data_IF_000056722314
#
_entry.id   IF_000056722314
#
_cell.length_a   1.000
_cell.length_b   1.000
_cell.length_c   1.000
_cell.angle_alpha   90.00
_cell.angle_beta   90.00
_cell.angle_gamma   90.00
#
_symmetry.space_group_name_H-M   'P 1'
#
loop_
_entity.id
_entity.type
_entity.pdbx_description
1 polymer ?
#
# COMPACT_ATOMS: atom_id res chain seq x y z
N UNK A 1 21.99 -15.40 10.97
CA UNK A 1 22.34 -15.92 9.52
C UNK A 1 22.38 -17.62 9.10
N UNK A 2 22.69 -18.42 9.87
CA UNK A 2 23.02 -19.55 10.37
C UNK A 2 21.89 -20.40 9.71
N UNK A 3 20.55 -20.10 10.60
CA UNK A 3 19.55 -20.25 10.45
C UNK A 3 19.07 -20.46 9.35
N UNK A 4 18.64 -18.92 8.91
CA UNK A 4 18.04 -18.52 7.90
C UNK A 4 18.84 -19.11 6.46
N UNK A 5 20.39 -19.04 6.38
CA UNK A 5 21.26 -19.98 5.43
C UNK A 5 20.47 -21.55 5.48
N UNK A 6 20.47 -22.41 6.72
CA UNK A 6 20.20 -23.81 6.41
C UNK A 6 18.45 -23.72 6.24
N UNK A 7 17.41 -22.91 6.56
CA UNK A 7 16.33 -22.98 6.24
C UNK A 7 15.96 -22.85 4.88
N UNK A 8 16.67 -22.07 4.00
CA UNK A 8 16.57 -21.64 2.17
C UNK A 8 17.27 -22.79 1.93
N UNK A 9 18.48 -23.04 2.25
CA UNK A 9 19.40 -24.28 1.66
C UNK A 9 18.47 -25.55 1.84
N UNK A 10 17.34 -25.81 2.66
CA UNK A 10 16.86 -27.05 2.63
C UNK A 10 15.48 -26.60 1.76
N UNK A 11 15.21 -25.56 1.37
CA UNK A 11 13.82 -25.14 0.61
C UNK A 11 14.02 -25.35 -0.53
N UNK A 12 15.76 -24.85 -0.91
CA UNK A 12 15.94 -25.16 -2.42
C UNK A 12 16.01 -26.71 -2.29
N UNK A 13 16.53 -27.39 -1.63
CA UNK A 13 17.09 -28.89 -2.07
C UNK A 13 15.82 -29.21 -2.07
N UNK A 14 14.54 -29.33 -1.24
CA UNK A 14 13.46 -30.05 -1.46
C UNK A 14 12.47 -29.14 -1.85
N UNK A 15 12.89 -27.91 -2.67
CA UNK A 15 11.22 -27.13 -3.23
C UNK A 15 10.89 -27.75 -4.65
N UNK A 16 9.44 -28.31 -4.51
CA UNK A 16 9.05 -28.40 -5.93
C UNK A 16 9.35 -27.29 -7.16
N UNK A 17 9.44 -27.39 -8.29
CA UNK A 17 8.79 -26.86 -9.04
C UNK A 17 7.31 -26.16 -9.13
N UNK A 18 7.47 -24.64 -9.59
CA UNK A 18 6.21 -24.05 -9.87
C UNK A 18 5.08 -25.21 -10.50
N UNK A 19 3.84 -25.41 -10.23
CA UNK A 19 3.15 -26.29 -11.41
C UNK A 19 3.24 -25.80 -12.61
N UNK A 20 3.57 -26.21 -13.73
CA UNK A 20 3.43 -25.87 -15.07
C UNK A 20 2.28 -25.09 -15.20
N UNK A 21 2.11 -23.71 -15.68
CA UNK A 21 0.79 -22.86 -16.19
C UNK A 21 0.11 -23.77 -17.29
N UNK A 22 -1.01 -23.82 -16.91
CA UNK A 22 -1.83 -24.31 -17.91
C UNK A 22 -1.93 -23.32 -19.62
N UNK A 23 -1.47 -24.27 -20.96
CA UNK A 23 -0.67 -23.92 -21.63
C UNK A 23 -1.93 -23.08 -22.44
N UNK A 24 -3.50 -22.81 -21.87
CA UNK A 24 -4.85 -22.05 -22.68
C UNK A 24 -4.69 -20.19 -22.35
N UNK A 25 -3.36 -20.02 -22.22
CA UNK A 25 -3.38 -18.50 -22.14
C UNK A 25 -2.26 -17.99 -22.86
N UNK A 26 -2.78 -16.69 -23.16
CA UNK A 26 -1.19 -15.54 -24.14
C UNK A 26 -0.53 -15.44 -22.98
N UNK A 27 0.48 -15.51 -23.31
CA UNK A 27 2.09 -15.28 -22.17
C UNK A 27 2.09 -13.85 -22.30
N UNK A 28 2.10 -12.93 -21.47
CA UNK A 28 2.51 -11.67 -21.56
C UNK A 28 3.70 -11.18 -20.58
N UNK A 29 4.28 -10.37 -20.86
CA UNK A 29 5.30 -9.39 -20.26
C UNK A 29 4.92 -8.33 -19.13
N UNK A 30 4.85 -8.39 -18.09
CA UNK A 30 3.92 -7.57 -16.68
C UNK A 30 5.60 -7.32 -16.67
N UNK A 31 5.58 -5.65 -16.61
CA UNK A 31 6.31 -4.34 -15.36
C UNK A 31 5.50 -4.76 -14.42
N UNK A 32 6.54 -4.90 -13.47
CA UNK A 32 6.24 -4.35 -11.62
C UNK A 32 7.23 -3.29 -11.01
N UNK A 33 6.55 -2.28 -10.61
CA UNK A 33 7.32 -1.01 -9.99
C UNK A 33 7.33 -1.39 -8.41
N UNK A 34 8.22 -0.66 -7.65
CA UNK A 34 8.11 -0.96 -6.27
C UNK A 34 9.28 -2.28 -5.81
N UNK A 35 9.90 -2.44 -6.60
CA UNK A 35 10.40 -4.34 -6.41
C UNK A 35 11.13 -4.08 -5.18
N UNK A 36 11.10 -3.48 -4.21
CA UNK A 36 11.68 -3.54 -2.98
C UNK A 36 10.56 -3.86 -1.62
N UNK A 37 8.84 -3.94 -2.52
CA UNK A 37 8.13 -3.87 -1.10
C UNK A 37 7.85 -5.33 -1.88
N UNK A 38 7.00 -5.75 -0.40
CA UNK A 38 6.30 -7.16 -0.21
C UNK A 38 5.50 -7.47 -1.34
N UNK A 39 4.69 -6.48 -1.02
CA UNK A 39 3.38 -6.68 -2.49
C UNK A 39 4.02 -6.98 -3.94
N UNK A 40 4.90 -6.04 -4.20
CA UNK A 40 5.46 -6.04 -5.42
C UNK A 40 5.89 -7.99 -5.65
N UNK A 41 6.35 -7.95 -4.81
CA UNK A 41 7.16 -9.81 -4.59
C UNK A 41 6.01 -10.74 -4.73
N UNK A 42 4.64 -10.36 -4.18
CA UNK A 42 2.98 -11.49 -4.27
C UNK A 42 2.54 -11.58 -5.65
N UNK A 43 2.80 -9.95 -6.43
CA UNK A 43 2.53 -10.02 -7.56
C UNK A 43 3.11 -10.31 -8.88
N UNK A 44 5.01 -10.58 -8.44
CA UNK A 44 5.29 -11.12 -9.33
C UNK A 44 5.35 -12.67 -8.93
N UNK A 45 4.77 -13.63 -8.08
CA UNK A 45 5.24 -14.48 -7.86
C UNK A 45 3.56 -15.36 -8.52
N UNK A 46 2.68 -14.51 -8.47
CA UNK A 46 0.97 -14.47 -8.90
C UNK A 46 1.02 -14.63 -10.78
N UNK A 47 2.02 -13.36 -10.82
CA UNK A 47 2.23 -13.17 -12.72
C UNK A 47 3.14 -14.67 -13.06
N UNK A 48 3.87 -14.93 -12.38
CA UNK A 48 4.98 -16.14 -12.97
C UNK A 48 4.05 -17.33 -12.85
N UNK A 49 3.32 -17.74 -11.75
CA UNK A 49 2.63 -18.65 -11.54
C UNK A 49 1.26 -18.88 -12.76
N UNK A 50 0.70 -17.86 -13.18
CA UNK A 50 0.11 -17.86 -14.33
C UNK A 50 0.23 -17.54 -15.54
N UNK A 51 1.97 -18.04 -15.63
CA UNK A 51 2.67 -18.18 -16.89
C UNK A 51 3.15 -17.21 -17.67
N UNK A 52 3.13 -15.92 -16.94
CA UNK A 52 3.90 -14.55 -17.48
C UNK A 52 5.40 -14.30 -17.07
N UNK A 53 5.69 -14.19 -17.89
CA UNK A 53 6.83 -13.09 -17.81
C UNK A 53 6.68 -12.01 -16.97
N UNK A 54 8.09 -11.58 -15.66
CA UNK A 54 7.85 -10.42 -14.79
C UNK A 54 9.28 -9.88 -14.80
N UNK A 55 8.86 -8.56 -15.11
CA UNK A 55 10.25 -7.94 -15.26
C UNK A 55 9.31 -6.99 -14.11
N UNK A 56 10.79 -6.60 -13.07
CA UNK A 56 11.29 -6.39 -11.67
C UNK A 56 11.47 -4.78 -11.75
N UNK A 57 11.04 -3.45 -11.77
CA UNK A 57 11.56 -2.07 -11.71
C UNK A 57 11.61 -1.59 -10.07
N UNK A 58 12.60 -0.90 -9.99
CA UNK A 58 13.20 -0.35 -8.39
C UNK A 58 14.01 0.63 -8.76
N UNK A 59 13.97 1.34 -7.73
CA UNK A 59 15.02 2.32 -7.30
C UNK A 59 16.51 1.94 -7.74
N UNK A 60 17.66 2.49 -7.98
CA UNK A 60 19.05 2.46 -7.85
C UNK A 60 19.34 2.31 -6.46
N UNK A 61 18.80 2.77 -5.68
CA UNK A 61 18.92 2.86 -3.79
C UNK A 61 18.89 1.53 -3.47
N UNK A 62 17.93 0.29 -4.29
CA UNK A 62 17.14 -0.81 -3.79
C UNK A 62 17.97 -1.61 -4.81
N UNK A 63 19.11 -1.40 -5.76
CA UNK A 63 19.73 -2.13 -7.02
C UNK A 63 19.85 -3.65 -5.95
N UNK A 64 20.00 -3.77 -4.39
CA UNK A 64 20.04 -4.86 -3.85
C UNK A 64 18.91 -5.34 -3.42
N UNK A 65 17.15 -5.10 -3.35
CA UNK A 65 16.57 -5.46 -3.20
C UNK A 65 16.42 -7.04 -3.02
N UNK A 66 15.89 -7.98 -1.83
CA UNK A 66 15.95 -9.44 -1.59
C UNK A 66 15.05 -10.02 -2.66
N UNK A 67 13.68 -9.30 -3.73
CA UNK A 67 13.10 -10.02 -4.45
C UNK A 67 13.20 -10.09 -5.93
N UNK A 68 15.06 -9.23 -6.23
CA UNK A 68 15.14 -9.68 -7.49
C UNK A 68 16.11 -10.83 -7.69
N UNK A 69 15.83 -11.40 -6.51
CA UNK A 69 16.42 -12.92 -6.44
C UNK A 69 15.63 -14.19 -6.25
N UNK A 70 14.16 -13.54 -6.21
CA UNK A 70 13.05 -15.01 -6.53
C UNK A 70 13.22 -14.92 -8.18
N UNK A 71 12.92 -16.62 -7.69
CA UNK A 71 12.34 -17.20 -9.38
C UNK A 71 11.44 -16.83 -10.20
N UNK A 72 10.94 -16.03 -9.37
CA UNK A 72 9.58 -15.57 -10.27
C UNK A 72 9.86 -14.09 -11.09
N UNK A 73 10.83 -13.80 -10.94
CA UNK A 73 11.47 -12.21 -11.70
C UNK A 73 12.55 -12.79 -12.45
N UNK A 74 11.75 -12.51 -13.85
CA UNK A 74 12.89 -12.98 -15.35
C UNK A 74 13.74 -11.92 -15.12
N UNK A 75 13.54 -10.44 -14.95
CA UNK A 75 14.52 -9.25 -15.16
C UNK A 75 14.25 -8.20 -14.35
N UNK A 76 15.42 -7.80 -14.41
CA UNK A 76 15.21 -7.06 -12.81
C UNK A 76 16.04 -5.68 -13.74
N UNK A 77 15.62 -4.25 -13.57
CA UNK A 77 15.90 -3.02 -13.91
C UNK A 77 16.07 -2.18 -12.57
N UNK A 78 17.08 -1.21 -13.03
CA UNK A 78 16.97 0.04 -12.42
C UNK A 78 16.52 1.40 -12.65
N UNK A 79 15.56 1.84 -12.17
CA UNK A 79 15.17 3.37 -12.44
C UNK A 79 15.60 4.39 -11.32
N UNK A 80 15.68 5.92 -12.18
CA UNK A 80 15.36 7.01 -10.86
C UNK A 80 14.43 7.12 -10.40
N UNK A 81 14.49 7.84 -9.43
CA UNK A 81 13.74 8.31 -8.34
C UNK A 81 12.54 9.00 -9.04
N UNK A 82 11.35 8.78 -8.35
CA UNK A 82 10.23 8.56 -9.27
C UNK A 82 9.91 10.54 -9.39
N UNK A 83 10.60 11.60 -8.23
CA UNK A 83 10.51 12.55 -8.74
C UNK A 83 11.81 13.40 -9.68
N UNK A 84 12.70 12.19 -10.18
CA UNK A 84 13.69 12.49 -10.85
C UNK A 84 12.80 12.72 -12.68
N UNK A 85 13.19 14.22 -13.03
CA UNK A 85 12.35 14.75 -14.50
C UNK A 85 12.67 13.09 -15.30
N UNK A 86 13.80 12.23 -15.76
CA UNK A 86 13.87 10.81 -16.71
C UNK A 86 13.01 9.74 -16.12
N UNK A 87 12.69 10.16 -14.82
CA UNK A 87 11.67 8.66 -14.47
C UNK A 87 10.85 8.08 -15.53
N UNK A 88 10.02 8.90 -16.26
CA UNK A 88 8.75 8.09 -17.44
C UNK A 88 10.08 7.41 -18.65
N UNK A 89 10.55 8.56 -18.70
CA UNK A 89 11.63 7.90 -19.85
C UNK A 89 12.20 6.74 -19.48
N UNK A 90 13.06 6.52 -18.25
CA UNK A 90 13.50 5.34 -17.88
C UNK A 90 12.58 4.13 -17.82
N UNK A 91 11.21 4.25 -17.27
CA UNK A 91 10.12 3.66 -17.56
C UNK A 91 10.03 3.32 -19.24
N UNK A 92 9.76 4.01 -19.85
CA UNK A 92 9.59 4.00 -21.00
C UNK A 92 10.43 3.16 -21.74
N UNK A 93 11.49 3.47 -21.57
CA UNK A 93 13.15 2.64 -22.06
C UNK A 93 12.97 1.05 -21.21
N UNK A 94 12.32 0.65 -19.98
CA UNK A 94 12.54 -0.75 -19.80
C UNK A 94 11.00 -1.27 -20.42
N UNK A 95 9.83 -0.60 -20.62
CA UNK A 95 8.98 -1.42 -21.91
C UNK A 95 8.97 -1.39 -23.07
N UNK A 96 10.17 -0.50 -23.75
CA UNK A 96 10.44 -1.15 -25.16
C UNK A 96 11.65 -2.17 -25.03
N UNK A 97 12.52 -2.21 -23.98
CA UNK A 97 13.80 -3.14 -24.29
C UNK A 97 12.90 -4.38 -24.20
N UNK A 98 12.23 -4.86 -22.95
CA UNK A 98 12.04 -5.90 -22.55
C UNK A 98 10.43 -6.29 -23.52
N UNK A 99 9.83 -5.32 -24.09
CA UNK A 99 8.39 -5.49 -25.08
C UNK A 99 7.30 -5.66 -23.73
N UNK A 100 7.44 -5.00 -22.58
CA UNK A 100 5.80 -4.91 -21.94
C UNK A 100 5.19 -4.99 -22.29
N UNK A 101 3.70 -5.86 -22.13
CA UNK A 101 2.40 -5.58 -22.24
C UNK A 101 1.55 -4.81 -21.33
N UNK A 102 2.14 -5.18 -20.25
CA UNK A 102 1.19 -4.51 -19.17
C UNK A 102 2.43 -3.68 -17.80
N UNK A 103 2.22 -2.92 -17.43
CA UNK A 103 2.52 -2.06 -16.25
C UNK A 103 1.27 -2.25 -15.31
N UNK A 104 2.15 -2.51 -14.54
CA UNK A 104 1.51 -2.61 -12.48
C UNK A 104 2.02 -1.88 -11.37
N UNK A 105 1.96 -0.40 -11.41
CA UNK A 105 2.78 -0.18 -10.66
C UNK A 105 2.70 -0.73 -8.94
N UNK A 106 3.41 -0.14 -8.30
CA UNK A 106 3.57 -1.12 -6.76
C UNK A 106 4.45 0.30 -5.98
N UNK A 107 3.69 1.17 -5.96
CA UNK A 107 4.07 2.89 -5.10
C UNK A 107 4.11 2.66 -3.73
N UNK A 108 4.64 3.81 -3.83
CA UNK A 108 4.86 4.40 -2.85
C UNK A 108 3.95 5.44 -2.25
N UNK A 109 3.57 6.32 -1.62
CA UNK A 109 2.58 7.77 -1.61
C UNK A 109 3.00 8.78 -2.69
N UNK A 110 4.36 9.15 -2.38
CA UNK A 110 5.07 9.95 -3.65
C UNK A 110 4.98 8.96 -4.92
N UNK A 111 5.20 8.00 -5.06
CA UNK A 111 5.38 7.26 -6.27
C UNK A 111 4.08 7.49 -6.75
N UNK A 112 3.19 7.21 -6.59
CA UNK A 112 1.82 6.94 -7.21
C UNK A 112 1.73 8.08 -8.47
N UNK A 113 1.53 8.79 -7.79
CA UNK A 113 1.60 10.60 -8.62
C UNK A 113 2.15 10.32 -9.96
N UNK A 114 3.57 9.93 -9.93
CA UNK A 114 4.84 9.94 -10.59
C UNK A 114 4.42 8.70 -11.71
N UNK A 115 4.11 7.68 -11.43
CA UNK A 115 3.29 6.04 -12.06
C UNK A 115 2.38 7.02 -12.61
N UNK A 116 1.54 7.78 -12.37
CA UNK A 116 0.15 8.30 -13.05
C UNK A 116 0.52 9.16 -14.46
N UNK A 117 1.29 10.24 -13.80
CA UNK A 117 2.03 11.20 -14.95
C UNK A 117 2.98 10.28 -16.17
N UNK A 118 3.16 9.21 -15.25
CA UNK A 118 4.30 8.45 -17.05
C UNK A 118 2.94 7.84 -17.63
N UNK A 119 1.75 7.46 -17.21
CA UNK A 119 0.86 6.92 -17.95
C UNK A 119 0.43 6.78 -19.09
N UNK A 120 0.40 8.38 -19.86
CA UNK A 120 0.10 8.76 -21.15
C UNK A 120 1.08 8.42 -22.10
N UNK A 121 2.11 8.12 -21.51
CA UNK A 121 4.00 8.07 -22.35
C UNK A 121 4.21 6.41 -22.56
N UNK A 122 3.68 5.47 -21.81
CA UNK A 122 3.61 4.35 -21.47
C UNK A 122 2.68 3.70 -22.09
N UNK A 123 1.24 3.88 -22.38
CA UNK A 123 -0.02 4.21 -22.46
C UNK A 123 -0.14 3.43 -24.49
N UNK A 124 0.84 4.52 -25.35
CA UNK A 124 1.12 4.18 -26.69
C UNK A 124 2.37 2.84 -27.01
N UNK A 125 2.66 2.11 -25.88
CA UNK A 125 3.35 0.78 -26.07
C UNK A 125 2.87 -0.93 -25.55
N UNK A 126 2.09 -0.05 -24.06
CA UNK A 126 1.82 -1.78 -22.96
C UNK A 126 0.12 -0.53 -22.24
N UNK A 127 -0.53 -1.01 -21.54
CA UNK A 127 -1.45 -1.28 -21.17
C UNK A 127 -1.13 -1.12 -19.47
N UNK A 128 -1.32 0.02 -18.83
CA UNK A 128 -1.40 0.66 -17.59
C UNK A 128 -2.47 0.64 -16.90
N UNK A 129 -2.03 -0.28 -15.52
CA UNK A 129 -3.20 -0.75 -14.24
C UNK A 129 -2.81 0.36 -13.32
N UNK A 130 -3.62 1.77 -13.52
CA UNK A 130 -3.57 2.89 -12.46
C UNK A 130 -4.23 3.97 -13.42
N UNK A 131 -4.73 4.68 -12.38
CA UNK A 131 -5.38 6.10 -12.25
C UNK A 131 -4.69 6.77 -12.98
N UNK A 132 -5.01 7.95 -13.63
CA UNK A 132 -4.75 9.22 -14.29
C UNK A 132 -4.27 10.21 -12.87
N UNK A 133 -3.43 10.88 -13.12
CA UNK A 133 -2.68 12.05 -12.39
C UNK A 133 -3.34 12.62 -11.40
N UNK A 134 -4.57 13.23 -12.12
CA UNK A 134 -5.92 14.06 -11.77
C UNK A 134 -6.65 13.23 -11.05
N UNK A 135 -7.07 12.24 -10.82
CA UNK A 135 -8.03 11.23 -10.24
C UNK A 135 -6.77 10.84 -8.87
N UNK A 136 -5.44 10.56 -9.19
CA UNK A 136 -4.77 10.05 -7.76
C UNK A 136 -4.70 11.28 -6.91
N UNK A 137 -4.68 12.38 -7.66
CA UNK A 137 -4.71 13.60 -6.72
C UNK A 137 -5.83 14.19 -6.12
N UNK A 138 -6.97 13.74 -6.76
CA UNK A 138 -8.45 14.25 -5.81
C UNK A 138 -8.96 12.46 -4.70
N UNK A 139 -8.11 11.54 -5.16
CA UNK A 139 -8.35 10.47 -4.24
C UNK A 139 -7.76 10.93 -2.51
N UNK A 140 -6.11 10.95 -3.11
CA UNK A 140 -5.70 11.29 -2.16
C UNK A 140 -5.51 13.08 -1.16
N UNK A 141 -5.92 13.56 -1.62
CA UNK A 141 -6.99 14.56 -1.34
C UNK A 141 -8.06 14.44 -0.19
N UNK A 142 -8.01 14.21 1.08
CA UNK A 142 -9.49 13.59 1.98
C UNK A 142 -10.19 14.89 1.97
N UNK A 143 -10.53 15.92 1.51
CA UNK A 143 -11.32 16.89 0.91
C UNK A 143 -12.22 16.32 -0.31
N UNK A 144 -11.17 16.43 -1.17
CA UNK A 144 -11.56 16.18 -2.47
C UNK A 144 -12.18 14.93 -2.54
N UNK A 145 -11.66 13.61 -1.97
CA UNK A 145 -11.91 12.73 -1.76
C UNK A 145 -13.90 12.57 -0.98
N UNK A 146 -13.67 13.21 -0.16
CA UNK A 146 -15.04 13.16 0.70
C UNK A 146 -16.01 14.65 -0.06
N UNK A 147 -15.51 15.32 -0.90
CA UNK A 147 -16.57 16.31 -1.68
C UNK A 147 -16.89 14.82 -2.75
N UNK A 148 -15.73 14.10 -3.51
CA UNK A 148 -16.44 13.38 -4.71
C UNK A 148 -17.17 12.53 -4.32
N UNK A 149 -17.00 11.93 -2.99
CA UNK A 149 -18.19 10.71 -2.67
C UNK A 149 -19.59 11.24 -2.38
N UNK A 150 -19.58 12.25 -1.93
CA UNK A 150 -20.86 12.69 -1.50
C UNK A 150 -21.43 13.28 -2.90
N UNK A 151 -20.76 13.77 -3.70
CA UNK A 151 -21.57 13.90 -4.87
C UNK A 151 -21.87 13.03 -6.02
N UNK A 152 -21.62 11.99 -5.27
CA UNK A 152 -21.89 10.00 -5.63
C UNK A 152 -23.20 9.74 -4.95
N UNK A 153 -23.60 10.55 -3.81
CA UNK A 153 -24.43 10.11 -3.04
C UNK A 153 -23.96 8.89 -1.60
N UNK A 154 -22.36 8.80 -1.56
CA UNK A 154 -22.09 8.22 -0.96
C UNK A 154 -22.14 9.04 0.55
N UNK A 155 -21.88 7.94 1.61
CA UNK A 155 -21.74 8.52 2.80
C UNK A 155 -20.25 8.68 3.20
N UNK A 156 -19.97 9.65 3.88
CA UNK A 156 -18.66 10.62 4.46
C UNK A 156 -18.44 11.19 5.50
N UNK A 157 -17.30 11.16 5.95
CA UNK A 157 -17.30 12.20 7.12
C UNK A 157 -17.62 13.67 7.10
N UNK A 158 -17.92 14.07 8.22
CA UNK A 158 -17.75 15.72 8.16
C UNK A 158 -16.67 16.14 7.81
N UNK A 159 -16.27 17.23 7.00
CA UNK A 159 -14.84 17.47 6.81
C UNK A 159 -14.68 19.00 6.34
N UNK A 160 -14.07 19.63 6.46
CA UNK A 160 -14.10 20.85 6.07
C UNK A 160 -12.63 21.49 6.26
N UNK A 161 -12.71 21.89 4.53
CA UNK A 161 -11.09 22.48 4.70
C UNK A 161 -10.97 24.09 5.15
N UNK A 162 -9.27 23.92 5.62
CA UNK A 162 -8.73 25.50 6.67
C UNK A 162 -7.64 25.61 6.29
N UNK A 163 -8.10 27.33 5.44
CA UNK A 163 -7.17 27.87 5.14
C UNK A 163 -6.49 28.98 5.80
N UNK A 164 -6.48 29.14 6.94
CA UNK A 164 -6.06 29.97 8.64
C UNK A 164 -6.84 29.17 9.82
N UNK A 165 -5.78 29.50 11.03
CA UNK A 165 -6.23 29.05 12.15
C UNK A 165 -7.52 29.98 12.59
N UNK A 166 -7.45 30.96 11.98
CA UNK A 166 -8.92 31.75 12.54
C UNK A 166 -10.25 30.98 11.98
N UNK A 167 -10.40 30.41 11.31
CA UNK A 167 -11.57 29.38 10.24
C UNK A 167 -11.81 28.42 11.82
N UNK A 168 -10.71 27.97 11.87
CA UNK A 168 -10.78 26.77 13.01
C UNK A 168 -11.56 27.64 14.14
N UNK A 169 -10.70 28.60 14.62
CA UNK A 169 -11.51 29.23 15.76
C UNK A 169 -12.83 29.89 15.78
N UNK A 170 -12.74 30.39 14.82
CA UNK A 170 -14.52 31.00 14.30
C UNK A 170 -15.62 30.05 13.87
N UNK A 171 -14.98 28.48 13.72
CA UNK A 171 -15.97 27.23 13.50
C UNK A 171 -17.51 27.46 14.54
N UNK A 172 -18.80 27.13 14.23
CA UNK A 172 -19.27 26.75 15.39
C UNK A 172 -19.54 25.42 15.91
N UNK A 173 -18.80 25.22 16.40
CA UNK A 173 -18.78 23.46 17.15
C UNK A 173 -19.97 23.36 17.93
N UNK A 174 -21.07 24.44 18.44
CA UNK A 174 -22.55 24.16 19.04
C UNK A 174 -23.75 23.42 17.85
N UNK A 175 -23.44 24.08 16.53
CA UNK A 175 -24.55 23.62 15.95
C UNK A 175 -23.93 22.40 14.72
N UNK A 176 -22.78 21.79 15.49
CA UNK A 176 -22.03 20.63 14.61
C UNK A 176 -21.92 19.13 16.18
N UNK A 177 -21.38 18.33 15.43
CA UNK A 177 -21.60 17.07 15.60
C UNK A 177 -19.94 16.96 16.38
N UNK A 178 -19.09 17.32 17.57
CA UNK A 178 -18.07 17.46 18.06
C UNK A 178 -17.80 15.61 18.43
N UNK A 179 -16.31 15.28 18.48
CA UNK A 179 -15.57 15.74 18.13
C UNK A 179 -14.73 15.77 16.95
N UNK A 180 -14.15 17.16 16.49
CA UNK A 180 -13.44 17.10 15.42
C UNK A 180 -11.64 16.57 15.72
N UNK A 181 -10.94 16.88 14.25
CA UNK A 181 -9.11 16.30 14.72
C UNK A 181 -9.44 16.90 12.91
N UNK A 182 -8.13 17.95 13.21
CA UNK A 182 -6.96 18.80 12.18
C UNK A 182 -5.87 17.71 12.05
N UNK A 183 -6.32 17.67 10.21
CA UNK A 183 -4.83 16.78 9.57
C UNK A 183 -4.45 17.46 8.55
N UNK A 184 -3.36 17.44 8.24
CA UNK A 184 -2.48 18.16 6.87
C UNK A 184 -3.29 17.26 6.07
N UNK A 185 -3.45 18.39 4.59
CA UNK A 185 -3.87 17.78 3.49
C UNK A 185 -2.82 17.42 3.07
N UNK A 186 -1.52 17.69 2.51
CA UNK A 186 -0.32 17.48 2.38
C UNK A 186 0.15 16.40 3.24
N UNK A 187 1.01 15.43 2.76
CA UNK A 187 1.91 14.80 3.73
C UNK A 187 2.66 15.78 4.88
N UNK A 188 2.31 15.39 5.88
CA UNK A 188 3.05 16.08 7.46
C UNK A 188 3.37 15.13 8.19
N UNK A 189 4.53 14.69 8.61
CA UNK A 189 5.47 13.49 9.45
C UNK A 189 5.37 13.83 10.51
N UNK A 190 5.20 15.47 10.73
CA UNK A 190 5.21 15.74 12.01
C UNK A 190 3.79 15.34 12.97
N UNK A 191 2.83 15.94 12.23
CA UNK A 191 1.74 16.50 12.43
C UNK A 191 1.08 14.96 12.70
N UNK A 192 0.87 14.31 11.56
CA UNK A 192 0.43 13.29 10.87
C UNK A 192 -0.54 12.39 12.04
N UNK A 193 0.23 12.32 13.05
CA UNK A 193 -0.27 11.49 14.34
C UNK A 193 -1.00 11.88 15.10
N UNK A 194 -1.60 13.36 14.96
CA UNK A 194 -2.04 14.04 16.19
C UNK A 194 -3.11 14.14 16.04
N UNK A 195 -4.31 13.29 17.25
CA UNK A 195 -5.59 13.07 16.86
C UNK A 195 -6.03 14.31 18.03
N UNK A 196 -5.58 15.62 18.47
CA UNK A 196 -6.21 16.44 19.09
C UNK A 196 -7.51 16.87 18.83
N UNK A 197 -8.62 16.33 20.17
CA UNK A 197 -9.81 16.59 20.16
C UNK A 197 -10.49 17.83 19.81
N UNK A 198 -11.23 18.78 19.11
CA UNK A 198 -11.82 20.03 18.99
C UNK A 198 -13.34 20.06 19.08
N UNK A 199 -13.78 20.78 19.56
CA UNK A 199 -13.30 22.11 20.06
C UNK A 199 -12.40 21.58 21.54
N UNK A 200 -11.25 22.24 22.02
CA UNK A 200 -10.63 22.66 22.83
C UNK A 200 -11.98 22.90 24.20
N UNK A 201 -11.10 22.92 25.45
CA UNK A 201 -12.18 23.53 26.81
C UNK A 201 -12.34 24.54 26.76
N UNK A 202 -12.13 25.32 26.44
CA UNK A 202 -12.18 26.74 25.93
C UNK A 202 -11.86 27.44 24.49
N UNK A 203 -12.75 28.19 24.02
CA UNK A 203 -12.08 28.59 22.95
C UNK A 203 -10.94 29.14 22.69
N UNK A 204 -10.37 30.09 23.25
CA UNK A 204 -8.98 30.23 23.68
C UNK A 204 -8.17 29.28 23.51
N UNK A 205 -8.46 28.48 24.06
CA UNK A 205 -7.20 26.97 23.83
C UNK A 205 -7.71 26.60 22.57
N UNK A 206 -8.63 26.37 22.12
CA UNK A 206 -9.20 25.94 20.50
C UNK A 206 -8.42 27.03 19.48
N UNK A 207 -8.17 28.24 19.52
CA UNK A 207 -7.64 29.12 18.64
C UNK A 207 -6.41 28.97 18.72
N UNK A 208 -5.60 28.64 19.92
CA UNK A 208 -4.02 28.29 20.52
C UNK A 208 -4.09 27.07 19.60
N UNK A 209 -4.43 26.05 19.85
CA UNK A 209 -3.91 24.68 19.22
C UNK A 209 -4.59 25.20 17.55
N UNK A 210 -5.40 25.82 17.05
CA UNK A 210 -5.29 26.11 15.75
C UNK A 210 -4.16 26.66 15.54
N UNK A 211 -3.43 27.60 15.84
CA UNK A 211 -2.35 28.41 15.51
C UNK A 211 -1.20 27.94 15.85
N UNK A 212 -1.13 26.89 16.70
CA UNK A 212 0.57 26.00 16.73
C UNK A 212 0.85 25.43 15.29
N UNK A 213 -0.83 24.95 14.39
CA UNK A 213 -0.59 24.56 13.03
C UNK A 213 -0.31 25.04 11.83
N UNK A 214 0.21 24.94 11.14
CA UNK A 214 1.19 25.50 10.02
C UNK A 214 -0.08 25.70 8.92
N UNK A 215 -0.90 26.18 9.44
CA UNK A 215 -2.52 26.11 8.21
C UNK A 215 -2.16 27.81 7.47
N UNK A 216 -2.38 27.56 6.61
CA UNK A 216 -2.28 28.46 5.48
C UNK A 216 -2.62 28.32 3.79
N UNK A 217 -3.18 29.19 3.43
CA UNK A 217 -3.83 28.99 1.76
C UNK A 217 -2.80 27.98 1.05
N UNK A 218 -1.63 28.30 1.05
CA UNK A 218 -0.61 27.25 0.53
C UNK A 218 -0.51 25.93 1.06
N UNK A 219 -0.57 25.74 2.30
CA UNK A 219 -0.55 24.65 2.99
C UNK A 219 -2.19 23.94 3.52
N UNK A 220 -2.98 23.86 3.00
CA UNK A 220 -4.47 23.95 3.72
C UNK A 220 -4.52 22.34 4.38
N UNK A 221 -5.34 22.49 5.77
CA UNK A 221 -5.63 21.42 6.51
C UNK A 221 -7.09 21.13 6.47
N UNK A 222 -7.45 19.52 6.87
CA UNK A 222 -8.64 19.15 6.93
C UNK A 222 -9.11 19.43 8.16
N UNK A 223 -10.17 20.01 8.55
CA UNK A 223 -10.94 19.58 10.18
C UNK A 223 -11.85 18.42 10.08
N UNK A 224 -11.89 17.28 10.07
CA UNK A 224 -12.58 16.54 9.91
C UNK A 224 -13.41 15.93 11.01
N UNK A 225 -14.41 15.12 11.02
CA UNK A 225 -15.55 14.87 12.57
C UNK A 225 -14.17 13.35 12.84
N UNK A 226 -13.69 13.68 14.17
CA UNK A 226 -13.41 12.25 14.25
C UNK A 226 -14.39 10.72 14.75
N UNK A 227 -14.25 10.24 13.81
CA UNK A 227 -15.34 8.71 13.64
C UNK A 227 -14.68 8.08 14.99
N UNK A 228 -15.70 7.41 15.60
CA UNK A 228 -16.10 6.64 16.08
C UNK A 228 -16.31 5.33 15.61
N UNK A 229 -15.57 4.35 15.78
CA UNK A 229 -15.95 3.21 15.27
C UNK A 229 -14.44 1.95 15.14
N UNK A 230 -14.95 1.11 14.29
CA UNK A 230 -13.99 0.21 13.92
C UNK A 230 -12.95 0.48 13.00
N UNK A 231 -11.88 0.38 12.86
CA UNK A 231 -11.42 0.96 11.47
C UNK A 231 -11.00 -0.48 11.04
N UNK A 232 -11.27 0.03 9.42
CA UNK A 232 -10.57 -1.52 8.73
C UNK A 232 -9.90 -0.54 7.42
N UNK A 233 -9.01 -1.29 6.71
CA UNK A 233 -7.90 -0.96 5.52
C UNK A 233 -8.33 -2.32 4.61
N UNK A 234 -8.62 -1.61 3.16
CA UNK A 234 -9.03 -2.33 2.20
C UNK A 234 -8.05 -2.58 1.08
N UNK A 235 -7.97 -3.36 0.00
CA UNK A 235 -7.80 -3.19 -0.92
C UNK A 235 -8.16 -3.82 -2.34
N UNK A 236 -8.20 -3.03 -3.19
CA UNK A 236 -8.99 -3.46 -4.08
C UNK A 236 -7.98 -3.42 -5.68
N UNK A 237 -8.34 -4.30 -6.33
CA UNK A 237 -7.71 -3.98 -7.93
C UNK A 237 -8.87 -3.49 -8.87
N UNK A 238 -8.91 -2.54 -9.76
CA UNK A 238 -10.10 -2.03 -10.35
C UNK A 238 -9.79 -2.02 -11.98
N UNK A 239 -10.68 -2.65 -12.71
CA UNK A 239 -10.45 -2.43 -14.17
C UNK A 239 -11.65 -1.67 -14.69
N UNK A 240 -11.93 -0.88 -15.34
CA UNK A 240 -12.38 0.15 -16.32
C UNK A 240 -14.20 0.26 -15.24
N UNK A 241 -13.84 0.40 -13.87
CA UNK A 241 -14.93 0.41 -13.08
C UNK A 241 -15.24 -0.71 -12.42
N UNK A 242 -14.90 -2.12 -12.77
CA UNK A 242 -15.11 -3.09 -12.17
C UNK A 242 -14.62 -3.45 -11.22
N UNK A 243 -14.57 -4.33 -9.94
CA UNK A 243 -13.69 -4.57 -8.88
C UNK A 243 -13.31 -5.93 -9.29
N UNK A 244 -12.07 -6.04 -9.39
CA UNK A 244 -11.15 -7.61 -9.76
C UNK A 244 -10.75 -8.20 -8.63
N UNK A 245 -9.90 -7.53 -8.17
CA UNK A 245 -9.58 -8.32 -6.43
C UNK A 245 -10.26 -7.46 -4.78
N UNK A 246 -10.51 -7.79 -4.12
CA UNK A 246 -10.66 -7.39 -3.10
C UNK A 246 -10.54 -8.17 -1.79
N UNK A 247 -10.02 -7.10 -0.56
CA UNK A 247 -9.82 -7.81 0.23
C UNK A 247 -9.86 -6.56 1.65
N UNK A 248 -10.63 -7.09 2.47
CA UNK A 248 -10.97 -6.18 3.53
C UNK A 248 -10.34 -6.42 4.66
N UNK A 249 -9.66 -5.97 6.01
CA UNK A 249 -9.15 -6.23 6.88
C UNK A 249 -9.56 -5.62 8.04
N UNK A 250 -9.16 -5.78 9.21
CA UNK A 250 -8.85 -4.64 10.85
C UNK A 250 -8.06 -3.76 9.98
N UNK A 251 -7.83 -2.80 10.77
CA UNK A 251 -6.62 -1.86 10.86
C UNK A 251 -5.67 -2.46 12.13
N UNK A 252 -4.76 -1.99 11.64
CA UNK A 252 -3.71 -2.37 12.88
C UNK A 252 -2.37 -1.22 12.93
N UNK A 253 -2.42 -0.81 13.94
CA UNK A 253 -1.02 0.88 13.85
C UNK A 253 0.23 0.16 13.44
N UNK A 254 0.69 -0.43 12.72
CA UNK A 254 1.22 -1.36 12.41
C UNK A 254 1.86 -1.99 10.71
N UNK A 255 0.00 -2.09 10.82
CA UNK A 255 -0.33 -2.73 9.54
C UNK A 255 0.29 -4.13 8.85
N UNK A 256 1.03 -5.02 9.51
CA UNK A 256 1.57 -6.05 9.24
C UNK A 256 1.33 -7.66 9.95
N UNK A 257 0.20 -7.41 10.32
CA UNK A 257 -0.92 -8.79 10.00
C UNK A 257 -2.29 -8.46 9.32
N UNK A 258 -2.52 -9.31 8.41
CA UNK A 258 -3.40 -9.14 7.80
C UNK A 258 -4.32 -10.60 7.56
N UNK A 259 -5.65 -10.18 7.56
CA UNK A 259 -6.57 -11.48 7.52
C UNK A 259 -7.71 -10.49 6.92
N UNK A 260 -8.67 -11.87 6.57
CA UNK A 260 -9.63 -11.12 5.29
C UNK A 260 -11.06 -11.43 6.59
N UNK A 261 -11.89 -10.10 6.13
CA UNK A 261 -12.89 -10.08 7.06
C UNK A 261 -14.18 -9.65 5.97
N UNK A 262 -14.82 -10.15 5.82
CA UNK A 262 -16.25 -10.42 5.41
C UNK A 262 -17.23 -9.08 5.57
N UNK A 263 -17.44 -7.71 4.85
CA UNK A 263 -17.64 -6.26 5.10
C UNK A 263 -18.34 -6.22 3.44
N UNK A 264 -19.68 -6.56 3.16
CA UNK A 264 -20.22 -6.32 2.12
C UNK A 264 -20.67 -4.83 2.13
N UNK A 265 -20.70 -4.14 3.30
CA UNK A 265 -21.20 -2.69 3.11
C UNK A 265 -19.91 -1.49 2.71
N UNK A 266 -19.19 -2.28 2.83
CA UNK A 266 -17.80 -1.46 2.78
C UNK A 266 -17.39 -1.78 1.28
N UNK A 267 -17.63 -3.53 0.79
CA UNK A 267 -17.38 -3.33 -0.65
C UNK A 267 -18.41 -2.76 -1.45
N UNK A 268 -19.88 -2.15 -1.00
CA UNK A 268 -20.87 -1.68 -1.23
C UNK A 268 -20.49 0.10 -1.57
N UNK A 269 -19.78 0.55 -0.43
CA UNK A 269 -19.33 2.00 -0.80
C UNK A 269 -17.98 1.92 -2.09
N UNK A 270 -17.11 0.78 -1.64
CA UNK A 270 -16.23 1.07 -2.77
C UNK A 270 -16.87 0.75 -4.03
N UNK A 271 -17.29 -0.22 -4.24
CA UNK A 271 -18.26 -0.31 -6.01
C UNK A 271 -18.88 0.86 -6.21
N UNK A 272 -19.38 1.86 -4.99
CA UNK A 272 -20.60 3.11 -5.65
C UNK A 272 -19.56 3.66 -5.96
N UNK A 273 -18.49 4.45 -5.52
CA UNK A 273 -16.96 5.03 -5.93
C UNK A 273 -16.39 4.83 -7.19
N UNK A 274 -15.76 3.77 -7.16
CA UNK A 274 -15.34 3.25 -8.61
C UNK A 274 -16.08 3.00 -9.79
N UNK A 275 -17.38 2.23 -9.77
CA UNK A 275 -17.95 2.16 -10.58
C UNK A 275 -18.57 3.36 -11.89
N UNK A 276 -18.88 4.40 -11.11
CA UNK A 276 -19.43 5.37 -11.75
C UNK A 276 -17.84 6.60 -12.43
N UNK A 277 -17.31 5.99 -11.74
CA UNK A 277 -15.55 7.05 -12.34
C UNK A 277 -15.04 5.78 -12.93
N UNK A 278 -15.87 4.25 -13.66
CA UNK A 278 -15.16 3.89 -14.74
C UNK A 278 -13.27 3.65 -14.55
N UNK A 279 -13.11 3.57 -13.23
CA UNK A 279 -11.39 3.93 -12.89
C UNK A 279 -10.94 2.21 -13.08
N UNK A 280 -9.27 2.36 -13.30
CA UNK A 280 -8.55 1.45 -13.47
C UNK A 280 -7.30 1.64 -12.25
N UNK A 281 -6.62 0.73 -11.72
CA UNK A 281 -6.36 1.09 -11.00
C UNK A 281 -5.99 0.20 -9.45
N UNK A 282 -5.08 0.27 -8.77
CA UNK A 282 -5.37 -0.15 -7.57
C UNK A 282 -5.86 0.70 -6.20
N UNK A 283 -6.91 0.71 -5.69
CA UNK A 283 -7.38 1.45 -4.85
C UNK A 283 -7.69 1.26 -3.79
N UNK A 284 -7.35 1.45 -2.61
CA UNK A 284 -7.53 1.49 -1.37
C UNK A 284 -7.77 1.95 -0.27
N UNK A 285 -8.33 1.83 0.70
CA UNK A 285 -9.28 2.98 1.87
C UNK A 285 -8.81 2.50 3.04
N UNK A 286 -8.44 3.33 4.24
CA UNK A 286 -8.99 3.60 5.26
C UNK A 286 -10.21 3.59 5.69
N UNK A 287 -10.80 2.69 6.00
CA UNK A 287 -12.76 2.99 6.68
C UNK A 287 -12.88 2.86 8.03
N UNK A 288 -13.38 3.61 8.41
CA UNK A 288 -14.16 3.62 10.00
C UNK A 288 -15.97 3.66 9.39
N UNK A 289 -16.03 2.19 10.37
CA UNK A 289 -17.92 1.22 10.67
C UNK A 289 -17.66 1.93 11.72
N UNK A 290 -18.76 3.24 12.15
CA UNK A 290 -19.85 3.53 13.31
C UNK A 290 -20.29 2.26 13.78
N UNK A 291 -20.36 2.50 15.21
CA UNK A 291 -21.51 1.17 15.95
C UNK A 291 -23.05 1.48 15.20
N UNK A 292 -23.46 2.25 14.75
CA UNK A 292 -24.59 2.12 13.97
C UNK A 292 -24.55 1.56 12.29
N UNK A 293 -23.40 1.14 12.44
CA UNK A 293 -22.55 0.12 10.86
C UNK A 293 -22.67 1.33 9.61
N UNK A 294 -22.58 2.91 9.92
CA UNK A 294 -22.04 3.55 8.52
C UNK A 294 -21.29 3.45 8.20
N UNK A 295 -20.42 3.13 6.97
CA UNK A 295 -19.28 3.25 6.48
C UNK A 295 -18.82 4.55 5.92
N UNK A 296 -17.77 5.15 6.75
CA UNK A 296 -16.94 6.50 6.67
C UNK A 296 -15.42 6.37 6.15
N UNK A 297 -15.65 6.08 4.86
CA UNK A 297 -14.05 6.45 4.56
C UNK A 297 -12.81 7.92 4.94
N UNK A 298 -11.83 7.42 5.58
CA UNK A 298 -11.29 8.60 6.20
C UNK A 298 -10.15 8.87 5.12
N UNK A 299 -9.33 7.68 4.77
CA UNK A 299 -8.41 8.00 3.83
C UNK A 299 -8.55 7.12 2.50
N UNK A 300 -8.48 7.26 1.31
CA UNK A 300 -7.74 7.12 0.17
C UNK A 300 -6.49 6.71 0.00
N UNK A 301 -5.54 5.76 0.11
CA UNK A 301 -4.57 5.11 -0.71
C UNK A 301 -4.65 5.13 -2.15
N UNK A 302 -4.75 5.67 -3.11
CA UNK A 302 -4.64 5.02 -4.30
C UNK A 302 -3.54 4.53 -5.07
N UNK A 303 -3.09 3.48 -4.74
CA UNK A 303 -2.08 2.50 -4.64
C UNK A 303 -2.37 1.38 -4.00
N UNK A 304 -1.44 0.02 -4.09
CA UNK A 304 -1.52 -1.47 -3.54
C UNK A 304 -1.56 -1.56 -2.28
N UNK A 305 -2.31 -2.06 -1.16
CA UNK A 305 -2.13 -2.11 0.21
C UNK A 305 -1.51 -3.50 0.25
N UNK A 306 -1.05 -3.58 1.44
CA UNK A 306 0.17 -5.00 1.82
C UNK A 306 -1.00 -5.89 2.30
N UNK A 307 -1.82 -5.96 2.38
CA UNK A 307 -3.39 -6.52 2.53
C UNK A 307 -2.92 -8.16 0.89
N UNK A 308 -2.66 -7.24 0.32
CA UNK A 308 -2.34 -8.39 -1.19
C UNK A 308 -2.00 -9.39 -0.63
N UNK A 309 -0.90 -9.33 0.22
CA UNK A 309 0.14 -10.42 0.53
C UNK A 309 -1.10 -11.96 1.01
N UNK A 310 -2.25 -11.33 1.38
CA UNK A 310 -3.63 -12.77 1.98
C UNK A 310 -3.55 -13.60 0.89
N UNK A 311 -3.31 -12.67 -0.60
CA UNK A 311 -3.26 -13.67 -2.29
C UNK A 311 -2.50 -14.51 -2.68
N UNK A 312 -1.42 -14.95 -1.12
CA UNK A 312 -0.06 -15.43 -2.02
C UNK A 312 -0.44 -16.99 -2.87
N UNK A 313 -1.63 -18.30 -2.07
CA UNK A 313 -2.43 -19.15 -2.58
C UNK A 313 -3.39 -19.12 -3.44
N UNK A 314 -3.71 -17.63 -4.23
CA UNK A 314 -4.93 -17.32 -5.19
C UNK A 314 -4.37 -17.65 -6.75
N UNK A 315 -4.69 -18.49 -6.77
CA UNK A 315 -4.64 -19.15 -8.21
C UNK A 315 -4.74 -17.86 -9.39
N UNK A 316 -5.71 -17.33 -9.24
CA UNK A 316 -7.04 -16.47 -9.99
C UNK A 316 -6.48 -14.95 -10.12
N UNK A 317 -5.05 -14.81 -9.15
CA UNK A 317 -4.56 -13.38 -8.67
C UNK A 317 -4.32 -12.93 -10.26
N UNK A 318 -3.50 -13.36 -10.82
CA UNK A 318 -2.72 -12.79 -12.44
C UNK A 318 -3.84 -12.23 -13.67
N UNK A 319 -4.96 -13.38 -13.33
CA UNK A 319 -5.78 -12.53 -14.05
C UNK A 319 -7.15 -11.87 -13.72
N UNK A 320 -7.13 -11.33 -12.27
CA UNK A 320 -7.93 -10.62 -11.97
C UNK A 320 -7.45 -8.85 -12.30
N UNK A 321 -6.22 -8.84 -12.19
CA UNK A 321 -5.62 -7.88 -12.34
C UNK A 321 -5.10 -7.27 -13.48
N UNK A 322 -5.38 -8.92 -14.33
CA UNK A 322 -5.70 -8.50 -16.36
C UNK A 322 -7.25 -8.09 -16.47
N UNK A 323 -7.88 -7.77 -15.79
CA UNK A 323 -9.75 -7.23 -15.53
C UNK A 323 -10.37 -8.43 -15.84
N UNK A 324 -9.65 -10.21 -16.05
CA UNK A 324 -10.57 -11.10 -16.95
C UNK A 324 -11.26 -12.30 -16.21
N UNK A 325 -11.61 -11.23 -14.74
CA UNK A 325 -12.83 -12.10 -13.67
C UNK A 325 -13.95 -11.45 -13.96
N UNK A 326 -15.13 -11.77 -14.13
CA UNK A 326 -16.78 -11.53 -13.76
C UNK A 326 -16.94 -11.21 -11.99
N UNK A 327 -16.35 -11.76 -11.15
CA UNK A 327 -16.46 -11.57 -10.04
C UNK A 327 -15.02 -11.58 -9.10
N UNK A 328 -15.21 -10.62 -8.18
CA UNK A 328 -13.69 -10.15 -7.50
C UNK A 328 -13.47 -11.56 -7.12
N UNK A 329 -12.01 -11.41 -7.36
CA UNK A 329 -11.10 -12.69 -6.24
C UNK A 329 -10.99 -12.14 -4.85
N UNK A 330 -11.55 -13.01 -3.53
CA UNK A 330 -11.34 -12.54 -2.25
C UNK A 330 -10.12 -13.45 -2.06
N UNK A 331 -9.38 -13.20 -0.91
CA UNK A 331 -8.39 -14.20 -0.52
C UNK A 331 -8.75 -15.65 0.02
N UNK A 332 -8.41 -16.64 -0.40
CA UNK A 332 -8.97 -17.94 -0.10
C UNK A 332 -9.97 -18.19 1.08
N UNK A 333 -10.63 -19.17 1.19
CA UNK A 333 -10.69 -19.73 2.84
C UNK A 333 -9.75 -20.47 3.02
N UNK A 334 -8.75 -20.70 2.73
CA UNK A 334 -7.60 -21.51 3.47
C UNK A 334 -6.40 -20.97 3.24
N UNK A 335 -6.69 -19.44 3.15
CA UNK A 335 -5.46 -18.20 3.42
C UNK A 335 -5.93 -18.31 4.79
N UNK A 336 -4.06 -18.17 5.09
CA UNK A 336 -3.62 -17.80 6.68
C UNK A 336 -3.42 -16.50 7.15
N UNK A 337 -3.24 -16.27 8.18
CA UNK A 337 -2.97 -14.49 8.13
C UNK A 337 -1.90 -14.32 7.96
N UNK A 338 -1.19 -13.62 7.41
CA UNK A 338 -0.24 -12.82 6.50
C UNK A 338 0.96 -12.20 8.23
N UNK A 339 2.22 -12.56 8.11
CA UNK A 339 3.11 -12.02 8.93
C UNK A 339 4.19 -11.76 8.43
N UNK A 340 5.48 -10.90 9.34
CA UNK A 340 6.71 -10.88 8.62
C UNK A 340 7.71 -11.56 9.90
N UNK A 341 8.37 -12.48 9.81
CA UNK A 341 9.03 -12.94 11.02
C UNK A 341 10.11 -11.91 11.71
N UNK A 342 10.89 -11.24 11.13
CA UNK A 342 11.55 -10.39 11.35
C UNK A 342 11.05 -9.68 12.27
N UNK A 343 9.84 -9.24 11.76
CA UNK A 343 9.03 -8.11 12.88
C UNK A 343 8.46 -8.72 14.10
N UNK A 344 8.26 -9.57 13.92
CA UNK A 344 7.71 -10.87 15.21
C UNK A 344 8.94 -10.68 15.72
N UNK A 345 10.23 -11.24 15.46
CA UNK A 345 11.78 -11.19 15.88
C UNK A 345 11.68 -9.91 16.75
N UNK A 346 11.31 -8.62 16.05
CA UNK A 346 11.83 -7.37 17.23
C UNK A 346 10.77 -7.06 18.01
N UNK A 347 9.65 -7.48 17.59
CA UNK A 347 8.37 -7.48 18.73
C UNK A 347 8.86 -7.95 19.96
N UNK A 348 9.19 -9.23 20.05
CA UNK A 348 9.64 -10.36 21.12
C UNK A 348 10.79 -9.83 21.50
N UNK A 349 11.77 -9.01 20.82
CA UNK A 349 13.15 -8.13 21.30
C UNK A 349 12.47 -7.43 22.28
N UNK A 350 11.61 -5.82 22.30
CA UNK A 350 11.15 -5.33 22.37
C UNK A 350 10.21 -5.64 23.81
N UNK A 351 9.38 -6.76 23.29
CA UNK A 351 8.46 -7.30 24.84
C UNK A 351 8.36 -8.96 24.85
N UNK A 352 9.77 -9.03 25.72
CA UNK A 352 9.53 -10.81 25.96
C UNK A 352 8.59 -11.73 26.58
N UNK A 353 7.63 -10.55 27.53
CA UNK A 353 6.75 -11.36 27.23
C UNK A 353 5.23 -11.27 26.83
N UNK A 354 5.75 -11.02 25.44
CA UNK A 354 4.79 -11.53 24.54
C UNK A 354 5.17 -12.83 23.45
N UNK A 355 6.26 -13.86 24.00
CA UNK A 355 6.33 -14.44 23.17
C UNK A 355 5.13 -15.53 22.74
N UNK A 356 3.90 -15.98 23.91
CA UNK A 356 2.90 -16.70 23.66
C UNK A 356 1.76 -16.04 22.37
N UNK A 357 1.97 -14.87 22.53
CA UNK A 357 1.02 -14.12 21.03
C UNK A 357 2.29 -14.37 20.03
N UNK A 358 3.82 -14.05 19.97
CA UNK A 358 4.26 -14.09 18.82
C UNK A 358 4.39 -15.73 18.58
N UNK A 359 4.36 -16.67 19.02
CA UNK A 359 4.45 -17.93 18.87
C UNK A 359 2.77 -18.85 17.75
N UNK A 360 1.81 -17.94 18.55
CA UNK A 360 0.75 -17.92 18.19
C UNK A 360 0.73 -17.55 16.64
N UNK A 361 1.28 -16.14 16.66
CA UNK A 361 1.36 -15.19 15.18
C UNK A 361 1.52 -16.16 14.05
N UNK A 362 3.44 -16.93 14.59
CA UNK A 362 4.15 -18.06 13.56
C UNK A 362 3.40 -19.02 13.65
N UNK A 363 2.57 -19.53 14.43
CA UNK A 363 2.04 -20.85 14.37
C UNK A 363 0.66 -21.13 13.26
N UNK A 364 0.21 -20.04 13.35
CA UNK A 364 -0.87 -20.04 12.81
C UNK A 364 -1.07 -19.03 10.90
N UNK A 365 0.32 -18.06 11.20
CA UNK A 365 -0.03 -17.39 9.68
C UNK A 365 0.75 -17.75 8.88
N UNK A 366 1.51 -17.06 8.17
CA UNK A 366 2.19 -17.30 6.77
C UNK A 366 3.20 -15.95 6.65
N UNK A 367 4.25 -16.34 6.93
CA UNK A 367 5.82 -15.45 6.56
C UNK A 367 5.26 -14.89 4.71
N UNK A 368 5.09 -13.05 4.96
CA UNK A 368 4.64 -12.59 3.66
C UNK A 368 5.60 -12.83 2.63
N UNK A 369 7.05 -13.07 3.02
CA UNK A 369 8.38 -13.17 2.18
C UNK A 369 8.46 -14.62 1.92
N UNK A 370 8.85 -15.34 2.91
CA UNK A 370 9.05 -16.49 2.66
C UNK A 370 8.17 -17.72 1.88
N UNK A 371 8.78 -18.16 0.97
CA UNK A 371 8.40 -19.17 -0.12
C UNK A 371 9.25 -20.38 -0.13
N UNK A 372 8.63 -21.97 0.60
CA UNK A 372 9.30 -22.96 -0.06
C UNK A 372 9.96 -23.12 -1.31
N UNK A 373 9.25 -22.48 -2.49
CA UNK A 373 9.14 -22.47 -3.34
C UNK A 373 9.79 -21.64 -3.89
N UNK A 374 9.79 -20.50 -3.15
CA UNK A 374 10.61 -19.14 -3.23
C UNK A 374 11.84 -18.64 -2.50
N UNK A 375 12.71 -19.11 -1.85
CA UNK A 375 13.30 -19.09 -0.37
C UNK A 375 14.63 -17.79 -0.94
N UNK A 376 14.94 -17.60 -1.76
CA UNK A 376 15.76 -16.68 -1.94
C UNK A 376 15.70 -15.19 -1.63
N UNK A 377 14.31 -14.54 -1.90
CA UNK A 377 14.09 -13.36 -1.49
C UNK A 377 14.33 -13.58 -0.11
N UNK A 378 13.72 -14.14 1.20
CA UNK A 378 13.71 -14.09 2.20
C UNK A 378 15.27 -14.15 2.62
N UNK A 379 15.82 -14.79 2.18
CA UNK A 379 17.50 -14.73 2.51
C UNK A 379 18.13 -13.55 2.45
N UNK A 380 17.92 -12.77 0.66
CA UNK A 380 18.62 -11.58 0.11
C UNK A 380 17.37 -10.20 0.71
N UNK A 381 16.73 -10.17 1.16
CA UNK A 381 15.72 -9.09 1.88
C UNK A 381 17.05 -9.31 3.42
N UNK A 382 16.56 -10.07 3.68
CA UNK A 382 17.09 -9.92 5.41
C UNK A 382 18.89 -9.86 5.68
N UNK A 383 19.34 -10.55 4.63
CA UNK A 383 21.39 -10.50 4.42
C UNK A 383 21.82 -9.83 3.61
N UNK A 384 20.98 -9.40 3.08
CA UNK A 384 21.92 -8.63 1.86
C UNK A 384 21.26 -6.86 1.48
N UNK A 385 19.63 -6.69 1.12
CA UNK A 385 19.71 -5.84 0.87
C UNK A 385 19.28 -4.76 2.49
N UNK A 386 18.69 -5.11 3.29
CA UNK A 386 18.68 -4.26 4.51
C UNK A 386 20.13 -4.37 5.37
N UNK A 387 21.09 -5.09 5.38
CA UNK A 387 22.30 -4.63 5.60
C UNK A 387 23.20 -3.83 4.80
N UNK A 388 23.16 -4.12 3.54
CA UNK A 388 23.07 -2.72 2.18
C UNK A 388 22.89 -1.62 3.38
N UNK A 389 21.32 -1.43 2.99
CA UNK A 389 20.84 0.17 3.29
C UNK A 389 21.44 0.41 4.82
N UNK A 390 21.82 -0.42 5.78
CA UNK A 390 22.09 0.36 6.89
C UNK A 390 23.40 0.44 7.05
N UNK A 391 24.23 -0.03 6.59
CA UNK A 391 25.58 0.35 5.94
C UNK A 391 25.64 1.54 5.01
N UNK A 392 25.08 1.69 4.18
CA UNK A 392 25.06 2.71 3.03
C UNK A 392 24.48 4.07 4.29
N UNK A 393 23.14 3.45 4.63
CA UNK A 393 22.98 5.08 6.27
C UNK A 393 24.64 5.22 7.32
N UNK A 394 25.06 4.17 7.61
CA UNK A 394 25.97 4.24 8.75
C UNK A 394 27.24 5.22 7.80
N UNK A 395 27.79 4.62 6.76
CA UNK A 395 28.76 5.23 5.75
C UNK A 395 28.20 7.19 5.53
N UNK A 396 26.91 6.96 5.30
CA UNK A 396 26.56 8.57 4.94
C UNK A 396 26.22 9.54 6.14
N UNK A 397 26.21 8.77 7.32
CA UNK A 397 25.86 9.95 8.42
C UNK A 397 24.33 9.98 8.61
N UNK A 398 23.71 9.01 7.85
CA UNK A 398 22.41 9.59 7.58
C UNK A 398 21.64 8.87 8.78
N UNK A 399 20.76 9.31 9.71
CA UNK A 399 19.34 8.62 10.64
C UNK A 399 18.12 7.67 9.97
N UNK A 400 17.84 6.88 10.79
CA UNK A 400 16.69 6.27 11.01
C UNK A 400 16.23 6.03 11.97
N UNK A 401 14.64 5.64 11.59
CA UNK A 401 13.90 5.68 13.34
C UNK A 401 13.35 4.13 13.00
N UNK A 402 13.29 3.44 12.05
CA UNK A 402 12.91 1.66 12.07
C UNK A 402 13.33 0.78 10.59
N UNK A 403 13.41 0.17 10.79
CA UNK A 403 14.02 -0.83 9.49
C UNK A 403 12.16 -1.60 9.35
N UNK A 404 11.78 -1.24 7.89
CA UNK A 404 10.50 -1.59 7.80
C UNK A 404 10.60 -3.04 6.46
N UNK A 405 10.39 -3.75 7.18
CA UNK A 405 10.00 -5.54 6.11
C UNK A 405 9.56 -5.46 5.10
N UNK A 406 7.91 -4.87 5.38
CA UNK A 406 7.12 -4.94 4.56
C UNK A 406 7.51 -4.24 3.17
N UNK A 407 7.77 -2.95 3.13
CA UNK A 407 8.12 -1.89 2.28
C UNK A 407 9.90 -1.72 1.87
N UNK A 408 10.64 -2.80 1.96
CA UNK A 408 11.91 -3.26 2.26
C UNK A 408 12.89 -2.27 2.20
N UNK A 409 12.44 -1.07 3.46
CA UNK A 409 13.17 0.42 3.67
C UNK A 409 13.69 0.73 4.88
N UNK A 410 14.21 1.40 5.11
CA UNK A 410 14.62 1.89 6.65
C UNK A 410 13.84 3.20 6.13
N UNK A 411 13.47 3.58 7.51
CA UNK A 411 12.23 4.95 7.45
C UNK A 411 12.89 5.53 7.96
N UNK A 412 13.31 6.88 7.72
CA UNK A 412 13.48 8.26 7.77
C UNK A 412 13.04 9.24 8.14
N UNK A 413 13.75 10.20 9.12
CA UNK A 413 12.70 10.99 9.89
C UNK A 413 11.96 12.02 9.52
N UNK A 414 12.11 12.65 8.30
CA UNK A 414 11.64 13.12 7.29
C UNK A 414 10.82 12.71 6.19
N UNK A 415 10.67 10.79 6.10
CA UNK A 415 10.10 10.57 4.84
C UNK A 415 10.78 10.50 3.96
N UNK A 416 11.16 9.10 3.36
CA UNK A 416 11.86 8.78 2.08
C UNK A 416 13.46 9.15 2.15
#
# INVERSE_FOLDING_TARGET
MPANLALTSLALLLGGRDPQPSPEGERLTILISGGKMTKALTLARAFHRAGHRVVLVEQEKYRWTGHRFSRCVDVFRTVPRPQDPGYAEALLDVVRQESVDVYVPVCSPVASYHDAAAAPLLEAHCRVIHADAETIKTLDDKEALAALAAGLGLSVPDAHRMTSPEQVAAFDFASADPPYVLKSIAYDPVNRLDLTPLPRPTPEATAAFARSKPITAETPWVMQHLVEGVEYCTHSTVVEGRIQVWACCPSSAFQVNYAMVDKPEILAWVRGLVEPLGLTGQISFDVMQTPDGRVLPIECNPRTHSAITMFYDHPDLAEAYLGRREEPVVPTVASRPTYWAYHEAWRLLRAPGSWRERWRTVREGVDAVFDPRDPLPFLMLHHLQIPALLLQNLVAGRDWVKIDFNIGKLVEPAGD
#
